data_IF_639383129325
#
_entry.id   IF_639383129325
#
_cell.length_a   1.000
_cell.length_b   1.000
_cell.length_c   1.000
_cell.angle_alpha   90.00
_cell.angle_beta   90.00
_cell.angle_gamma   90.00
#
_symmetry.space_group_name_H-M   'P 1'
#
loop_
_entity.id
_entity.type
_entity.pdbx_description
1 polymer ?
#
# COMPACT_ATOMS: atom_id res chain seq x y z
N UNK A 1 -44.39 4.99 -2.25
CA UNK A 1 -43.39 5.65 -1.86
C UNK A 1 -42.93 5.62 -0.13
N UNK A 2 -43.76 4.93 0.71
CA UNK A 2 -43.28 5.06 1.72
C UNK A 2 -42.48 3.56 1.73
N UNK A 3 -42.97 2.67 1.19
CA UNK A 3 -42.08 1.40 0.96
C UNK A 3 -40.41 1.16 0.30
N UNK A 4 -40.39 2.41 -0.39
CA UNK A 4 -39.43 2.43 -0.92
C UNK A 4 -38.10 3.28 -0.57
N UNK A 5 -38.71 3.99 0.71
CA UNK A 5 -38.03 4.78 1.68
C UNK A 5 -37.62 3.64 2.51
N UNK A 6 -38.25 2.98 2.97
CA UNK A 6 -38.27 2.37 4.49
C UNK A 6 -37.05 0.93 3.69
N UNK A 7 -37.52 0.88 2.28
CA UNK A 7 -36.25 0.07 2.10
C UNK A 7 -34.85 0.49 1.96
N UNK A 8 -34.71 1.86 1.00
CA UNK A 8 -33.37 2.62 1.63
C UNK A 8 -32.92 2.94 2.50
N UNK A 9 -33.75 2.60 3.41
CA UNK A 9 -33.43 3.12 4.55
C UNK A 9 -33.04 1.74 5.47
N UNK A 10 -33.40 1.10 5.39
CA UNK A 10 -32.87 -0.58 6.12
C UNK A 10 -31.41 -0.91 5.09
N UNK A 11 -31.48 -0.54 3.66
CA UNK A 11 -30.18 -0.80 2.74
C UNK A 11 -28.85 0.03 3.55
N UNK A 12 -29.14 1.43 3.75
CA UNK A 12 -28.09 2.48 4.18
C UNK A 12 -27.57 1.85 5.85
N UNK A 13 -29.05 1.24 6.40
CA UNK A 13 -28.37 0.50 7.55
C UNK A 13 -27.19 -0.40 7.98
N UNK A 14 -27.66 -0.96 6.55
CA UNK A 14 -26.58 -2.61 6.73
C UNK A 14 -25.35 -1.85 5.88
N UNK A 15 -25.32 -0.77 5.22
CA UNK A 15 -23.70 -0.47 5.01
C UNK A 15 -23.03 -0.15 6.23
N UNK A 16 -23.70 0.88 6.87
CA UNK A 16 -23.47 1.37 8.04
C UNK A 16 -22.96 0.75 9.40
N UNK A 17 -23.40 -0.97 9.21
CA UNK A 17 -22.94 -1.77 9.86
C UNK A 17 -21.64 -2.59 9.35
N UNK A 18 -21.35 -2.29 7.59
CA UNK A 18 -20.49 -2.93 7.72
C UNK A 18 -18.93 -1.63 7.86
N UNK A 19 -19.37 -0.87 7.39
CA UNK A 19 -18.66 0.36 7.94
C UNK A 19 -18.09 0.46 9.57
N UNK A 20 -19.05 -0.45 10.64
CA UNK A 20 -18.27 -0.13 11.64
C UNK A 20 -17.45 -1.32 12.06
N UNK A 21 -17.75 -2.29 11.44
CA UNK A 21 -16.28 -3.12 11.34
C UNK A 21 -14.78 -2.62 11.50
N UNK A 22 -14.09 -3.35 12.54
CA UNK A 22 -12.70 -2.02 12.55
C UNK A 22 -11.67 -2.14 11.52
N UNK A 23 -11.71 -3.24 10.59
CA UNK A 23 -10.89 -3.79 9.62
C UNK A 23 -11.31 -3.83 8.18
N UNK A 24 -10.57 -2.82 7.63
CA UNK A 24 -11.05 -2.67 6.21
C UNK A 24 -10.65 -4.64 5.81
N UNK A 25 -11.49 -4.45 4.53
CA UNK A 25 -11.34 -5.64 3.85
C UNK A 25 -9.92 -5.31 2.99
N UNK A 26 -9.38 -6.91 2.60
CA UNK A 26 -8.48 -6.78 1.66
C UNK A 26 -8.71 -6.23 0.00
N UNK A 27 -9.86 -6.20 -0.28
CA UNK A 27 -10.36 -5.33 -1.52
C UNK A 27 -9.80 -3.91 -1.42
N UNK A 28 -10.57 -3.39 -0.59
CA UNK A 28 -10.73 -2.11 -0.15
C UNK A 28 -9.31 -1.40 0.35
N UNK A 29 -8.38 -2.18 0.76
CA UNK A 29 -6.93 -2.46 0.70
C UNK A 29 -6.51 -1.94 -0.45
N UNK A 30 -6.57 -2.53 -1.21
CA UNK A 30 -5.65 -2.84 -2.62
C UNK A 30 -6.21 -1.76 -3.48
N UNK A 31 -7.41 -0.98 -3.59
CA UNK A 31 -8.09 -0.06 -4.02
C UNK A 31 -7.73 1.09 -3.77
N UNK A 32 -7.27 1.46 -1.89
CA UNK A 32 -6.26 2.37 -1.59
C UNK A 32 -4.94 2.99 -2.19
N UNK A 33 -4.50 1.47 -2.63
CA UNK A 33 -2.69 0.66 -3.10
C UNK A 33 -2.60 1.57 -4.08
N UNK A 34 -3.82 1.48 -4.85
CA UNK A 34 -3.44 2.21 -6.16
C UNK A 34 -4.24 3.47 -6.64
N UNK A 35 -4.50 3.70 -5.62
CA UNK A 35 -4.79 5.67 -5.88
C UNK A 35 -3.12 6.46 -6.47
N UNK A 36 -3.71 7.66 -7.20
CA UNK A 36 -2.40 8.44 -7.54
C UNK A 36 -1.53 8.48 -6.80
N UNK A 37 -2.32 9.24 -5.91
CA UNK A 37 -1.71 9.54 -4.39
C UNK A 37 -0.86 8.43 -3.66
N UNK A 38 -1.09 7.26 -3.34
CA UNK A 38 -0.62 6.38 -3.24
C UNK A 38 0.83 5.96 -3.64
N UNK A 39 0.68 5.89 -5.06
CA UNK A 39 1.85 5.26 -6.21
C UNK A 39 2.91 6.31 -5.84
N UNK A 40 2.49 7.86 -6.02
CA UNK A 40 3.38 8.81 -5.45
C UNK A 40 4.37 8.52 -4.44
N UNK A 41 3.40 8.29 -3.86
CA UNK A 41 4.43 8.13 -2.36
C UNK A 41 5.21 6.66 -2.44
N UNK A 42 4.92 5.58 -2.55
CA UNK A 42 5.49 4.43 -2.83
C UNK A 42 6.41 5.11 -3.99
N UNK A 43 6.38 5.57 -4.95
CA UNK A 43 8.10 5.86 -5.80
C UNK A 43 8.75 6.66 -5.24
N UNK A 44 8.03 7.39 -5.01
CA UNK A 44 8.80 8.88 -3.73
C UNK A 44 9.76 7.89 -2.96
N UNK A 45 9.57 7.09 -2.18
CA UNK A 45 10.35 6.15 -0.79
C UNK A 45 11.19 5.49 -1.67
N UNK A 46 10.97 4.80 -3.22
CA UNK A 46 11.96 3.61 -3.98
C UNK A 46 12.99 4.96 -4.03
N UNK A 47 12.95 6.16 -4.72
CA UNK A 47 13.69 6.89 -5.07
C UNK A 47 14.91 7.41 -3.75
N UNK A 48 14.02 7.82 -2.77
CA UNK A 48 14.74 8.13 -1.54
C UNK A 48 16.05 6.68 -1.27
N UNK A 49 15.48 5.64 -1.77
CA UNK A 49 16.39 4.32 -1.67
C UNK A 49 17.08 4.08 -2.55
N UNK A 50 17.02 4.79 -3.78
CA UNK A 50 18.00 5.11 -5.19
C UNK A 50 17.66 6.23 -5.91
N UNK A 51 18.33 7.13 -5.61
CA UNK A 51 18.12 8.39 -6.58
C UNK A 51 18.09 8.27 -7.50
N UNK A 52 18.49 7.07 -8.12
CA UNK A 52 18.27 7.61 -9.95
C UNK A 52 17.29 6.68 -10.24
N UNK A 53 15.99 5.93 -9.33
CA UNK A 53 15.40 4.94 -9.82
C UNK A 53 14.45 5.27 -10.63
N UNK A 54 14.21 4.34 -11.56
CA UNK A 54 13.38 4.12 -12.88
C UNK A 54 14.38 5.12 -13.88
N UNK A 55 15.52 5.09 -13.87
CA UNK A 55 16.26 5.76 -15.02
C UNK A 55 17.25 4.89 -15.09
N UNK A 56 18.10 5.09 -16.51
CA UNK A 56 19.35 4.26 -17.14
C UNK A 56 20.24 3.84 -15.97
N UNK A 57 20.69 5.15 -15.13
CA UNK A 57 21.56 4.59 -14.11
C UNK A 57 21.41 3.82 -12.86
N UNK A 58 19.87 4.30 -12.38
CA UNK A 58 19.28 3.26 -11.57
C UNK A 58 19.28 1.95 -11.16
N UNK A 59 19.64 1.55 -10.10
CA UNK A 59 19.49 -0.18 -9.76
C UNK A 59 18.04 -0.32 -9.38
N UNK A 60 16.81 0.54 -9.20
CA UNK A 60 15.61 0.54 -9.15
C UNK A 60 14.93 0.60 -11.03
N UNK A 61 14.70 -0.44 -11.78
CA UNK A 61 14.14 -0.40 -12.86
C UNK A 61 12.51 -0.02 -12.09
N UNK A 62 11.97 -1.31 -11.94
CA UNK A 62 10.54 -1.19 -11.76
C UNK A 62 10.01 -2.33 -10.46
N UNK A 63 8.88 -1.92 -10.33
CA UNK A 63 8.30 -2.63 -8.33
C UNK A 63 6.91 -3.38 -9.01
N UNK A 64 6.38 -4.48 -8.34
CA UNK A 64 5.27 -4.41 -8.31
C UNK A 64 4.56 -4.81 -6.82
N UNK A 65 4.11 -4.37 -6.33
CA UNK A 65 3.02 -4.49 -5.24
C UNK A 65 2.45 -5.85 -4.99
N UNK A 66 3.00 -6.65 -3.59
CA UNK A 66 1.86 -8.40 -3.69
C UNK A 66 0.77 -7.79 -3.08
N UNK A 67 -0.80 -7.64 -3.92
CA UNK A 67 -1.39 -6.97 -3.45
C UNK A 67 -2.47 -8.96 -2.24
N UNK A 68 -1.56 -9.64 -2.59
CA UNK A 68 -2.00 -10.61 -1.86
C UNK A 68 -1.56 -11.09 -0.40
N UNK A 69 -0.56 -10.06 -0.16
CA UNK A 69 -0.07 -10.13 0.84
C UNK A 69 -0.14 -8.88 2.13
N UNK A 70 -1.35 -7.38 1.48
CA UNK A 70 -1.28 -6.85 2.07
C UNK A 70 -2.61 -7.21 3.49
N UNK A 71 -1.91 -6.23 4.35
CA UNK A 71 -2.65 -6.73 5.97
C UNK A 71 -3.00 -5.34 6.53
N UNK A 72 -3.79 -4.82 7.10
CA UNK A 72 -3.95 -4.45 8.15
C UNK A 72 -3.36 -4.12 9.30
N UNK A 73 -2.99 -3.06 9.58
CA UNK A 73 -1.76 -2.69 10.84
C UNK A 73 -2.94 -2.12 11.82
N UNK A 74 -2.44 -2.32 13.60
CA UNK A 74 -3.35 -1.53 13.96
C UNK A 74 -2.89 -0.68 14.42
N UNK A 75 -1.75 0.40 13.55
CA UNK A 75 -1.55 1.68 14.04
C UNK A 75 -2.24 2.26 12.84
N UNK A 76 -3.73 1.54 12.12
CA UNK A 76 -4.25 2.33 11.06
C UNK A 76 -3.81 2.97 9.85
N UNK A 77 -2.57 1.96 9.53
CA UNK A 77 -2.15 2.27 8.42
C UNK A 77 -2.64 0.64 7.41
N UNK A 78 -1.82 0.50 6.33
CA UNK A 78 -1.75 -0.29 5.14
C UNK A 78 0.04 -1.31 5.35
N UNK A 79 -0.26 -2.75 5.67
CA UNK A 79 1.12 -3.02 5.15
C UNK A 79 1.11 -3.51 4.39
N UNK A 80 2.00 -3.65 3.36
CA UNK A 80 2.32 -4.28 1.88
C UNK A 80 3.42 -4.82 1.78
N UNK A 81 4.18 -5.50 0.24
CA UNK A 81 4.94 -6.47 0.52
C UNK A 81 5.78 -5.82 -0.87
N UNK A 82 6.79 -5.21 -1.37
CA UNK A 82 6.94 -4.64 -2.93
C UNK A 82 8.09 -5.28 -3.25
N UNK A 83 7.78 -5.81 -4.50
CA UNK A 83 8.93 -6.49 -4.97
C UNK A 83 9.72 -5.82 -5.83
N UNK A 84 11.03 -5.42 -5.93
CA UNK A 84 11.89 -4.88 -6.57
C UNK A 84 12.39 -5.57 -8.07
N UNK A 85 12.61 -5.28 -8.74
CA UNK A 85 12.59 -5.53 -10.51
C UNK A 85 11.87 -7.26 -10.83
N UNK A 86 10.95 -7.34 -10.14
CA UNK A 86 10.41 -8.83 -10.51
C UNK A 86 10.65 -9.53 -10.14
N UNK A 87 12.11 -9.24 -8.58
CA UNK A 87 12.75 -10.36 -8.05
C UNK A 87 12.06 -9.81 -7.16
N UNK A 88 11.30 -11.82 -6.34
CA UNK A 88 10.93 -11.84 -5.28
C UNK A 88 11.40 -11.61 -3.99
N UNK A 89 13.23 -11.90 -4.06
CA UNK A 89 14.13 -11.89 -3.14
C UNK A 89 14.44 -10.31 -2.87
N UNK A 90 13.90 -9.31 -3.56
CA UNK A 90 14.27 -8.46 -3.29
C UNK A 90 12.95 -7.67 -3.11
N UNK A 91 12.60 -7.18 -2.09
CA UNK A 91 11.31 -7.16 -1.12
C UNK A 91 11.58 -5.81 -0.08
N UNK A 92 10.75 -4.83 -0.03
CA UNK A 92 10.37 -3.69 1.05
C UNK A 92 8.63 -4.14 1.05
N UNK A 93 8.75 -4.24 2.62
CA UNK A 93 7.99 -3.69 3.44
C UNK A 93 7.98 -2.68 4.03
N UNK A 94 6.22 -2.43 3.53
CA UNK A 94 6.16 -0.44 3.93
C UNK A 94 5.19 -0.80 4.43
N UNK A 95 4.50 0.43 5.14
CA UNK A 95 3.58 0.48 6.23
C UNK A 95 2.71 2.15 6.07
N UNK A 96 1.95 2.34 4.76
CA UNK A 96 1.49 3.29 4.69
C UNK A 96 0.20 3.76 5.44
N UNK A 97 0.01 4.96 5.92
CA UNK A 97 -0.52 5.48 7.01
C UNK A 97 -1.24 6.62 6.54
N UNK A 98 -2.55 6.61 7.09
CA UNK A 98 -3.79 7.91 6.48
C UNK A 98 -3.43 8.73 7.32
N UNK A 99 -3.39 10.08 7.05
CA UNK A 99 -3.83 11.17 8.65
C UNK A 99 -4.56 12.11 7.79
N UNK A 100 -5.23 12.72 8.38
CA UNK A 100 -5.94 14.11 7.45
C UNK A 100 -5.75 14.22 6.22
N UNK A 101 -6.46 13.04 5.90
CA UNK A 101 -6.59 12.55 4.02
C UNK A 101 -5.24 13.00 3.12
N UNK A 102 -4.16 13.21 3.77
CA UNK A 102 -2.83 12.51 3.47
C UNK A 102 -2.25 11.25 3.94
N UNK A 103 -1.85 10.64 2.88
CA UNK A 103 -0.68 9.33 3.31
C UNK A 103 0.56 9.42 3.22
N UNK A 104 1.05 8.88 3.60
CA UNK A 104 2.86 8.97 4.60
C UNK A 104 3.26 7.29 4.43
N UNK A 105 3.98 7.13 4.37
CA UNK A 105 5.28 6.05 4.63
C UNK A 105 5.42 5.87 6.30
N UNK A 106 5.07 5.47 6.85
CA UNK A 106 5.48 5.18 8.56
C UNK A 106 6.79 4.40 8.58
N UNK A 107 6.81 3.09 7.98
CA UNK A 107 7.76 2.53 8.38
C UNK A 107 8.76 1.91 6.84
N UNK A 108 9.57 1.46 6.62
CA UNK A 108 9.73 0.63 5.51
C UNK A 108 11.05 0.04 6.16
N UNK A 109 10.97 -1.63 5.31
CA UNK A 109 11.93 -2.57 5.92
C UNK A 109 12.33 -3.13 4.97
N UNK A 110 13.83 -3.29 4.29
CA UNK A 110 14.25 -3.99 3.47
C UNK A 110 14.89 -5.04 3.64
N UNK A 111 14.30 -5.96 2.96
CA UNK A 111 14.86 -7.52 2.87
C UNK A 111 16.38 -7.20 2.85
N UNK A 112 17.37 -8.08 3.29
CA UNK A 112 18.96 -8.51 3.11
C UNK A 112 19.75 -8.35 1.86
N UNK A 113 18.39 -8.93 0.79
CA UNK A 113 18.94 -9.06 0.03
C UNK A 113 19.16 -7.79 -1.01
N UNK A 114 17.64 -7.10 -0.50
CA UNK A 114 17.36 -5.58 -1.60
C UNK A 114 18.82 -4.66 -0.88
N UNK A 115 18.96 -4.75 0.37
CA UNK A 115 19.77 -4.00 0.64
C UNK A 115 21.53 -4.26 0.53
N UNK A 116 21.77 -5.29 0.10
CA UNK A 116 23.04 -5.68 -0.32
C UNK A 116 23.06 -5.24 -2.05
N UNK A 117 21.60 -5.60 -2.75
CA UNK A 117 21.78 -5.20 -4.13
C UNK A 117 22.04 -3.29 -3.85
N UNK A 118 21.06 -2.39 -3.72
CA UNK A 118 21.21 -1.20 -3.17
C UNK A 118 22.67 -0.67 -3.35
N UNK A 119 23.33 -1.73 -2.44
CA UNK A 119 24.63 -1.21 -1.87
C UNK A 119 25.66 -1.77 -2.88
N UNK A 120 25.59 -2.76 -4.03
CA UNK A 120 26.15 -3.32 -4.71
C UNK A 120 27.16 -4.51 -4.30
N UNK A 121 26.39 -4.73 -2.95
CA UNK A 121 27.22 -5.96 -2.21
C UNK A 121 26.42 -7.25 -3.04
N UNK A 122 26.80 -8.46 -3.09
CA UNK A 122 26.17 -9.70 -3.62
C UNK A 122 26.10 -10.66 -2.30
#
# INVERSE_FOLDING_TARGET
MKKIVSLLMLTFSIFVLVACSNKPSKEAMNEELKKPEVIAIIEESLKNLDKEAFTEKGKIKSYDINYDKTEYNSRRGIEKEIYINGDSNLKLNSLITKDNGKYDVAVSVESKELDDFLEGRK
#
